data_IF_869488188481
#
_entry.id   IF_869488188481
#
_cell.length_a   1.000
_cell.length_b   1.000
_cell.length_c   1.000
_cell.angle_alpha   90.00
_cell.angle_beta   90.00
_cell.angle_gamma   90.00
#
_symmetry.space_group_name_H-M   'P 1'
#
loop_
_entity.id
_entity.type
_entity.pdbx_description
1 polymer ?
#
# COMPACT_ATOMS: atom_id res chain seq x y z
N UNK A 1 -48.84 -35.49 0.20
CA UNK A 1 -47.80 -35.58 -0.68
C UNK A 1 -47.23 -34.27 -0.85
N UNK A 2 -46.28 -34.27 0.35
CA UNK A 2 -45.32 -33.05 0.38
C UNK A 2 -43.99 -33.34 -0.14
N UNK A 3 -43.46 -32.67 -1.22
CA UNK A 3 -42.79 -32.27 -1.63
C UNK A 3 -41.67 -31.03 -1.03
N UNK A 4 -40.82 -31.27 -0.19
CA UNK A 4 -40.08 -30.56 0.80
C UNK A 4 -39.06 -30.45 -0.45
N UNK A 5 -39.31 -29.07 -1.29
CA UNK A 5 -38.27 -28.47 -2.10
C UNK A 5 -36.92 -28.22 -1.04
N UNK A 6 -36.02 -29.08 -0.96
CA UNK A 6 -34.89 -28.67 -0.40
C UNK A 6 -33.88 -27.52 -1.32
N UNK A 7 -33.81 -26.26 -0.88
CA UNK A 7 -32.99 -25.28 -1.14
C UNK A 7 -31.40 -25.94 -1.23
N UNK A 8 -31.05 -25.82 -2.71
CA UNK A 8 -28.94 -26.29 -2.64
C UNK A 8 -28.80 -25.02 -1.64
N UNK A 9 -28.15 -25.38 -0.63
CA UNK A 9 -27.03 -24.55 0.24
C UNK A 9 -25.99 -24.22 -0.07
N UNK A 10 -25.99 -24.99 -1.59
CA UNK A 10 -24.74 -24.51 -2.09
C UNK A 10 -24.19 -23.00 -2.79
N UNK A 11 -25.32 -22.43 -2.90
CA UNK A 11 -25.22 -20.54 -3.28
C UNK A 11 -23.95 -20.20 -2.31
N UNK A 12 -24.52 -20.20 -1.15
CA UNK A 12 -23.81 -19.37 0.12
C UNK A 12 -22.54 -20.20 0.22
N UNK A 13 -22.00 -21.03 0.13
CA UNK A 13 -20.37 -21.64 0.04
C UNK A 13 -19.64 -21.17 -1.34
N UNK A 14 -20.35 -20.84 -2.32
CA UNK A 14 -19.72 -20.28 -3.70
C UNK A 14 -19.43 -18.75 -3.22
N UNK A 15 -20.30 -18.10 -2.73
CA UNK A 15 -20.36 -17.00 -2.55
C UNK A 15 -19.35 -16.32 -0.88
N UNK A 16 -19.02 -16.90 -0.26
CA UNK A 16 -18.01 -16.99 0.55
C UNK A 16 -16.65 -17.42 -0.16
N UNK A 17 -16.61 -18.48 -0.68
CA UNK A 17 -15.63 -18.61 -1.49
C UNK A 17 -14.60 -18.02 -2.61
N UNK A 18 -15.66 -17.28 -3.16
CA UNK A 18 -15.32 -15.83 -4.15
C UNK A 18 -14.84 -14.66 -3.29
N UNK A 19 -16.24 -14.40 -2.13
CA UNK A 19 -15.62 -13.57 -1.14
C UNK A 19 -14.36 -13.65 -0.98
N UNK A 20 -13.54 -14.82 -0.33
CA UNK A 20 -12.18 -14.74 -0.06
C UNK A 20 -11.30 -14.68 -0.84
N UNK A 21 -11.39 -14.93 -2.26
CA UNK A 21 -10.79 -15.20 -3.41
C UNK A 21 -10.71 -13.66 -3.93
N UNK A 22 -11.38 -12.87 -3.65
CA UNK A 22 -11.47 -11.16 -3.76
C UNK A 22 -10.49 -10.55 -2.84
N UNK A 23 -10.56 -11.14 -1.11
CA UNK A 23 -9.93 -10.76 -0.02
C UNK A 23 -8.85 -11.17 -0.08
N UNK A 24 -8.36 -11.72 -1.28
CA UNK A 24 -6.67 -12.50 -1.42
C UNK A 24 -6.11 -10.87 -2.07
N UNK A 25 -5.81 -9.70 -1.29
CA UNK A 25 -5.36 -8.64 -1.42
C UNK A 25 -3.56 -8.24 -2.12
N UNK A 26 -3.94 -10.01 -2.84
CA UNK A 26 -2.68 -9.78 -3.58
C UNK A 26 -0.98 -9.23 -2.43
N UNK A 27 -0.85 -10.31 -1.29
CA UNK A 27 -0.29 -10.08 -0.09
C UNK A 27 0.82 -11.18 -0.98
N UNK A 28 2.21 -11.05 -1.02
CA UNK A 28 2.57 -12.16 -0.89
C UNK A 28 3.23 -12.71 0.41
N UNK A 29 2.61 -12.23 1.38
CA UNK A 29 3.16 -12.36 2.96
C UNK A 29 1.15 -12.43 3.70
N UNK A 30 1.52 -13.26 4.23
CA UNK A 30 0.19 -12.97 5.32
C UNK A 30 0.26 -11.52 6.21
N UNK A 31 -1.26 -11.40 6.40
CA UNK A 31 -1.47 -10.26 7.02
C UNK A 31 -0.52 -10.32 8.51
N UNK A 32 -0.95 -10.92 9.07
CA UNK A 32 0.38 -11.17 10.93
C UNK A 32 2.04 -11.37 10.88
N UNK A 33 1.92 -11.92 9.25
CA UNK A 33 3.08 -11.40 8.84
C UNK A 33 3.74 -10.70 9.01
N UNK A 34 3.10 -10.23 8.12
CA UNK A 34 3.50 -8.61 7.85
C UNK A 34 3.82 -7.36 9.43
N UNK A 35 2.55 -7.49 9.75
CA UNK A 35 2.79 -6.87 11.19
C UNK A 35 4.25 -7.19 12.15
N UNK A 36 4.44 -8.39 12.21
CA UNK A 36 5.79 -9.11 13.02
C UNK A 36 6.94 -8.52 12.22
N UNK A 37 7.07 -8.45 10.76
CA UNK A 37 8.10 -7.94 10.00
C UNK A 37 8.51 -6.62 10.19
N UNK A 38 6.95 -5.68 10.18
CA UNK A 38 7.00 -3.94 10.33
C UNK A 38 7.64 -3.71 11.81
N UNK A 39 6.80 -4.78 13.03
CA UNK A 39 8.00 -4.29 14.50
C UNK A 39 9.23 -4.91 14.56
N UNK A 40 9.85 -5.79 13.24
CA UNK A 40 10.87 -5.70 13.63
C UNK A 40 12.31 -5.03 12.47
N UNK A 41 11.36 -4.19 11.79
CA UNK A 41 12.11 -2.91 10.60
C UNK A 41 11.61 -2.01 11.67
N UNK A 42 10.99 -2.07 12.28
CA UNK A 42 10.89 -0.95 13.47
C UNK A 42 11.50 -0.70 14.60
N UNK A 43 12.11 -1.94 15.69
CA UNK A 43 13.03 -2.15 16.24
C UNK A 43 14.04 -2.14 15.66
N UNK A 44 14.94 -2.89 14.52
CA UNK A 44 15.73 -2.45 13.74
C UNK A 44 16.22 -1.23 14.10
N UNK A 45 15.05 -0.18 13.22
CA UNK A 45 15.52 1.09 12.68
C UNK A 45 15.69 2.36 14.07
N UNK A 46 15.00 1.64 15.18
CA UNK A 46 15.53 2.06 16.04
C UNK A 46 16.63 2.48 16.78
N UNK A 47 17.23 1.11 16.78
CA UNK A 47 18.58 0.10 17.31
C UNK A 47 19.75 1.33 15.91
N UNK A 48 19.68 1.39 14.62
CA UNK A 48 20.19 2.10 13.76
C UNK A 48 20.10 3.57 14.60
N UNK A 49 18.73 4.24 14.50
CA UNK A 49 18.81 5.61 14.41
C UNK A 49 19.63 6.02 15.55
N UNK A 50 18.99 5.25 17.32
CA UNK A 50 20.37 5.64 18.07
C UNK A 50 21.53 5.34 18.10
N UNK A 51 22.00 4.77 17.39
CA UNK A 51 23.59 4.57 17.01
C UNK A 51 24.12 5.55 16.51
N UNK A 52 23.24 5.78 15.54
CA UNK A 52 23.94 7.02 14.36
C UNK A 52 23.30 8.48 14.77
N UNK A 53 23.10 8.46 15.91
CA UNK A 53 22.69 9.39 16.48
C UNK A 53 23.75 10.20 17.89
N UNK A 54 24.16 8.80 18.44
CA UNK A 54 25.34 9.20 19.38
C UNK A 54 26.48 9.64 18.29
N UNK A 55 27.09 9.02 16.79
CA UNK A 55 27.94 9.47 15.99
C UNK A 55 27.56 10.76 15.98
N UNK A 56 26.96 11.56 15.70
CA UNK A 56 26.55 12.68 15.08
C UNK A 56 26.09 13.73 15.83
N UNK A 57 25.97 13.77 17.37
CA UNK A 57 25.70 14.77 18.44
C UNK A 57 23.98 15.14 17.73
N UNK A 58 23.15 14.29 17.26
CA UNK A 58 21.88 15.00 16.91
C UNK A 58 21.27 14.54 17.92
N UNK A 59 21.14 15.95 18.82
CA UNK A 59 20.37 15.36 19.93
C UNK A 59 18.70 15.71 20.09
N UNK A 60 18.42 15.86 18.59
CA UNK A 60 16.76 15.95 18.21
C UNK A 60 16.27 14.06 17.33
N UNK A 61 15.86 13.39 17.86
CA UNK A 61 15.34 12.41 17.14
C UNK A 61 14.65 11.37 17.28
N UNK A 62 13.18 11.94 17.89
CA UNK A 62 12.44 10.85 17.72
C UNK A 62 11.90 11.02 16.53
N UNK A 63 11.61 12.11 15.55
CA UNK A 63 11.68 12.51 14.07
C UNK A 63 12.31 12.13 13.71
N UNK A 64 13.72 12.01 13.67
CA UNK A 64 14.53 10.85 12.81
C UNK A 64 14.22 9.44 13.07
N UNK A 65 13.77 8.76 14.16
CA UNK A 65 13.80 7.77 14.26
C UNK A 65 12.66 7.23 13.32
N UNK A 66 11.59 7.93 13.81
CA UNK A 66 10.52 8.16 13.54
C UNK A 66 9.99 7.88 11.47
N UNK A 67 11.51 8.54 11.14
CA UNK A 67 11.58 8.62 9.62
C UNK A 67 12.51 7.59 8.73
N UNK A 68 13.34 6.94 9.61
CA UNK A 68 13.95 5.56 9.14
C UNK A 68 12.87 4.69 9.35
N UNK A 69 12.31 4.74 10.42
CA UNK A 69 10.83 3.48 10.43
C UNK A 69 9.88 3.66 9.08
N UNK A 70 9.32 4.76 8.92
CA UNK A 70 8.30 5.25 7.78
C UNK A 70 9.34 4.53 6.54
N UNK A 71 10.19 4.87 6.15
CA UNK A 71 11.13 4.51 4.68
C UNK A 71 11.12 2.74 4.86
N UNK A 72 11.56 2.18 6.27
CA UNK A 72 11.72 0.48 5.96
C UNK A 72 10.53 0.19 6.08
N UNK A 73 9.19 0.65 6.42
CA UNK A 73 8.00 0.21 6.25
C UNK A 73 7.48 0.38 4.84
N UNK A 74 7.58 1.71 4.80
CA UNK A 74 7.64 1.72 3.06
C UNK A 74 7.95 1.15 1.68
N UNK A 75 8.90 0.86 2.07
CA UNK A 75 9.81 0.15 1.42
C UNK A 75 9.23 -1.66 1.34
N UNK A 76 8.79 -1.95 2.63
CA UNK A 76 8.31 -3.28 2.87
C UNK A 76 7.15 -3.39 2.31
N UNK A 77 6.32 -2.25 2.64
CA UNK A 77 4.76 -2.50 1.44
C UNK A 77 5.14 -2.84 0.35
N UNK A 78 6.17 -1.88 -0.50
CA UNK A 78 6.08 -1.59 -1.56
C UNK A 78 6.58 -3.31 -2.34
N UNK A 79 7.71 -4.13 -1.31
CA UNK A 79 7.90 -5.21 -1.89
C UNK A 79 6.93 -6.12 -1.82
N UNK A 80 6.48 -6.18 -0.52
CA UNK A 80 5.64 -7.20 -0.29
C UNK A 80 4.12 -7.28 -0.68
N UNK A 81 3.53 -5.98 -1.82
CA UNK A 81 2.22 -6.25 -2.48
C UNK A 81 2.46 -6.09 -4.33
N UNK A 82 1.49 -7.28 -4.37
CA UNK A 82 1.79 -7.46 -5.59
C UNK A 82 0.63 -6.47 -6.81
N UNK A 83 -0.70 -5.57 -6.19
CA UNK A 83 -1.33 -4.91 -6.82
C UNK A 83 -0.36 -3.54 -6.72
N UNK A 84 -0.67 -2.37 -7.53
CA UNK A 84 0.05 -1.59 -8.26
C UNK A 84 -0.27 -0.20 -7.35
N UNK A 85 -1.92 -0.48 -6.60
CA UNK A 85 -2.35 0.51 -5.50
C UNK A 85 -1.37 0.57 -4.20
N UNK A 86 -0.87 -1.25 -3.75
CA UNK A 86 -0.09 -1.22 -2.87
C UNK A 86 1.41 -0.90 -3.00
N UNK A 87 1.70 -0.93 -4.30
CA UNK A 87 3.19 -0.39 -4.05
C UNK A 87 3.08 1.13 -4.29
N UNK A 88 1.97 2.08 -4.46
CA UNK A 88 2.21 3.23 -4.78
C UNK A 88 2.02 4.01 -3.20
N UNK A 89 1.19 2.62 -2.93
CA UNK A 89 1.10 3.23 -0.79
C UNK A 89 2.53 2.94 -0.39
N UNK A 90 3.11 1.75 -0.66
CA UNK A 90 4.35 2.08 -0.36
C UNK A 90 5.42 2.74 -0.41
N UNK A 91 5.33 3.64 -1.69
CA UNK A 91 6.06 4.38 -2.28
C UNK A 91 6.34 5.63 -1.21
N UNK A 92 4.64 6.09 -1.43
CA UNK A 92 4.17 7.26 -0.51
C UNK A 92 4.93 7.55 0.83
N UNK A 93 4.30 6.44 1.72
CA UNK A 93 5.19 6.12 3.00
C UNK A 93 6.60 5.96 3.08
N UNK A 94 7.28 5.67 2.14
CA UNK A 94 8.72 5.35 2.01
C UNK A 94 8.77 7.05 1.72
N UNK A 95 8.39 8.14 0.64
CA UNK A 95 8.49 9.49 0.65
C UNK A 95 8.46 10.60 1.67
N UNK A 96 7.46 9.75 2.41
CA UNK A 96 6.90 10.96 3.58
C UNK A 96 8.14 10.61 4.66
N UNK A 97 8.40 9.50 4.76
CA UNK A 97 9.60 9.02 5.75
C UNK A 97 11.19 10.00 5.26
N UNK A 98 11.63 10.02 4.13
CA UNK A 98 12.60 11.15 3.46
C UNK A 98 12.59 12.10 3.88
N UNK A 99 11.52 12.58 3.56
CA UNK A 99 11.23 14.37 4.16
C UNK A 99 11.55 14.31 5.38
N UNK A 100 11.07 13.51 6.01
CA UNK A 100 11.27 13.75 7.36
C UNK A 100 12.48 13.92 8.07
N UNK A 101 12.99 12.66 7.29
CA UNK A 101 14.39 12.49 7.90
C UNK A 101 14.86 13.66 7.37
N UNK A 102 14.83 14.18 6.40
CA UNK A 102 15.31 15.43 5.65
C UNK A 102 15.25 16.47 6.27
N UNK A 103 13.93 16.89 6.44
CA UNK A 103 13.19 17.99 7.73
C UNK A 103 14.14 17.80 9.27
N UNK A 104 14.12 16.98 9.36
CA UNK A 104 15.13 16.01 11.09
C UNK A 104 16.58 16.60 11.01
N UNK A 105 17.27 16.96 10.02
CA UNK A 105 18.60 17.00 9.78
C UNK A 105 18.88 18.33 9.39
N UNK A 106 17.82 18.84 8.58
CA UNK A 106 18.12 20.26 8.01
C UNK A 106 17.38 21.47 8.62
N UNK A 107 16.85 20.80 9.64
CA UNK A 107 16.18 21.81 10.82
C UNK A 107 15.34 22.48 10.42
N UNK A 108 14.40 22.14 9.30
CA UNK A 108 13.07 22.76 8.10
C UNK A 108 13.60 23.65 7.31
N UNK A 109 14.30 23.28 6.07
CA UNK A 109 13.94 24.10 4.84
C UNK A 109 13.05 24.21 4.07
N UNK A 110 12.66 25.05 3.70
CA UNK A 110 10.99 25.63 2.71
C UNK A 110 11.80 24.94 1.65
N UNK A 111 12.86 24.49 0.92
CA UNK A 111 13.05 23.92 -0.39
C UNK A 111 12.72 22.37 -0.14
N UNK A 112 12.74 21.73 0.62
CA UNK A 112 12.41 20.42 0.54
C UNK A 112 10.65 20.24 0.93
N UNK A 113 10.25 21.30 1.39
CA UNK A 113 8.71 21.14 1.41
C UNK A 113 8.40 21.51 -0.37
N UNK A 114 9.11 21.97 -0.67
CA UNK A 114 8.53 21.81 -2.15
C UNK A 114 8.52 20.86 -3.04
N UNK A 115 9.74 20.36 -3.20
CA UNK A 115 10.26 19.36 -3.43
C UNK A 115 9.15 17.54 -2.95
N UNK A 116 8.49 18.29 -1.68
CA UNK A 116 7.50 17.22 -1.60
C UNK A 116 6.22 17.02 -2.31
N UNK A 117 5.79 18.76 -2.03
CA UNK A 117 4.77 18.76 -2.66
C UNK A 117 4.60 18.44 -4.40
N UNK A 118 5.71 18.38 -4.75
CA UNK A 118 5.96 18.74 -6.52
C UNK A 118 5.54 17.07 -6.45
N UNK A 119 6.34 16.15 -5.91
CA UNK A 119 6.75 14.61 -6.13
C UNK A 119 5.43 14.27 -5.31
N UNK A 120 4.36 14.64 -4.16
CA UNK A 120 3.47 14.28 -4.15
C UNK A 120 1.34 14.45 -5.10
N UNK A 121 2.11 15.73 -6.09
CA UNK A 121 1.74 16.33 -7.24
C UNK A 121 1.83 14.82 -7.92
N UNK A 122 2.84 14.34 -8.56
CA UNK A 122 3.39 13.39 -9.15
C UNK A 122 2.68 12.21 -8.86
N UNK A 123 2.94 11.28 -7.83
CA UNK A 123 2.43 10.21 -7.41
C UNK A 123 0.49 10.32 -7.95
N UNK A 124 -0.30 11.91 -7.49
CA UNK A 124 -1.35 11.80 -7.33
C UNK A 124 -1.35 11.83 -9.12
N UNK A 125 -1.30 12.03 -9.74
CA UNK A 125 -0.85 12.27 -10.72
C UNK A 125 -1.07 10.51 -11.77
N UNK A 126 -0.13 10.10 -10.80
CA UNK A 126 -0.22 8.48 -11.70
C UNK A 126 -0.98 7.17 -11.21
N UNK A 127 -1.33 7.81 -9.89
CA UNK A 127 -2.84 7.13 -8.67
C UNK A 127 -4.26 6.92 -9.71
N UNK A 128 -4.04 8.88 -10.38
CA UNK A 128 -5.30 8.88 -11.34
C UNK A 128 -5.02 8.24 -12.81
N UNK A 129 -4.22 8.20 -13.31
CA UNK A 129 -3.98 7.50 -14.37
C UNK A 129 -3.97 6.27 -14.37
N UNK A 130 -3.71 5.02 -13.22
CA UNK A 130 -3.86 3.56 -12.71
C UNK A 130 -5.58 3.96 -13.10
N UNK A 131 -5.84 4.46 -11.89
CA UNK A 131 -7.18 4.54 -12.01
C UNK A 131 -8.40 4.53 -13.28
N UNK A 132 -7.83 5.30 -13.83
CA UNK A 132 -8.26 5.90 -15.61
C UNK A 132 -9.00 4.50 -16.07
N UNK A 133 -7.24 4.31 -16.69
CA UNK A 133 -7.11 3.41 -16.60
C UNK A 133 -7.55 1.32 -16.55
N UNK A 134 -7.53 1.47 -15.56
CA UNK A 134 -8.67 0.42 -15.00
C UNK A 134 -9.98 0.42 -15.58
N UNK A 135 -10.88 1.46 -15.29
CA UNK A 135 -11.67 1.66 -15.25
C UNK A 135 -12.12 1.43 -16.50
N UNK A 136 -11.41 2.52 -17.39
CA UNK A 136 -11.77 2.24 -19.04
C UNK A 136 -11.68 1.01 -19.37
N UNK A 137 -10.49 0.03 -18.65
CA UNK A 137 -10.85 -1.52 -19.12
C UNK A 137 -11.76 -2.28 -18.75
N UNK A 138 -12.32 -1.60 -17.87
CA UNK A 138 -14.05 -2.85 -17.25
C UNK A 138 -14.73 -2.05 -17.88
N UNK A 139 -15.11 -0.98 -18.57
CA UNK A 139 -15.97 -0.91 -19.83
C UNK A 139 -16.05 -1.52 -20.92
N UNK A 140 -14.68 -1.62 -21.21
CA UNK A 140 -14.69 -2.06 -22.68
C UNK A 140 -15.08 -3.19 -22.39
N UNK A 141 -14.78 -4.50 -21.47
CA UNK A 141 -14.93 -5.50 -21.22
C UNK A 141 -16.78 -5.89 -20.93
N UNK A 142 -17.06 -4.56 -20.72
CA UNK A 142 -18.60 -5.01 -20.29
C UNK A 142 -19.64 -4.71 -21.77
N UNK A 143 -19.14 -3.48 -22.77
CA UNK A 143 -19.46 -3.35 -24.09
C UNK A 143 -19.37 -4.52 -24.82
N UNK A 144 -18.27 -5.24 -24.99
CA UNK A 144 -17.75 -6.77 -25.27
C UNK A 144 -18.20 -8.19 -24.81
N UNK A 145 -18.73 -8.03 -24.10
CA UNK A 145 -19.79 -9.05 -23.26
C UNK A 145 -21.34 -8.86 -23.86
N UNK A 146 -21.81 -7.70 -23.37
CA UNK A 146 -23.10 -7.11 -24.48
C UNK A 146 -23.18 -7.50 -25.88
N UNK A 147 -21.85 -7.11 -26.46
CA UNK A 147 -22.30 -7.41 -27.69
C UNK A 147 -21.91 -8.63 -28.37
N UNK A 148 -21.83 -9.70 -27.60
CA UNK A 148 -21.81 -11.31 -27.70
C UNK A 148 -23.00 -11.61 -27.67
N UNK A 149 -23.63 -11.34 -26.85
CA UNK A 149 -24.95 -11.91 -25.83
C UNK A 149 -26.19 -11.23 -27.23
N UNK A 150 -26.08 -9.95 -27.82
CA UNK A 150 -26.68 -9.78 -28.97
C UNK A 150 -27.02 -10.53 -30.01
N UNK A 151 -25.76 -11.40 -30.38
CA UNK A 151 -25.10 -11.80 -31.16
C UNK A 151 -25.39 -13.73 -31.78
N UNK A 152 -26.10 -14.18 -30.51
CA UNK A 152 -26.28 -15.10 -29.83
C UNK A 152 -27.57 -15.20 -30.39
#
# INVERSE_FOLDING_TARGET
HWMVHSFPTRRSSDLTRRINVEEDLGLLVNPQLSMVIALIFAYLSYLFAHKAMSLVNLAESAAFIVSITAVCIGFFIMVSRMKALGQIIGLLVMENGIFLAAGSIAGGMPFFIEIALFFDVFVFVVIVEVFVYKVNRLFTHIDTSKMKSLKG
#
